data_IF_024822875499
#
_entry.id   IF_024822875499
#
_cell.length_a   1.000
_cell.length_b   1.000
_cell.length_c   1.000
_cell.angle_alpha   90.00
_cell.angle_beta   90.00
_cell.angle_gamma   90.00
#
_symmetry.space_group_name_H-M   'P 1'
#
loop_
_entity.id
_entity.type
_entity.pdbx_description
1 polymer ?
#
# COMPACT_ATOMS: atom_id res chain seq x y z
N UNK A 1 11.02 -59.40 -5.13
CA UNK A 1 10.28 -58.44 -6.79
C UNK A 1 9.42 -57.42 -6.14
N UNK A 2 8.46 -58.06 -5.32
CA UNK A 2 7.39 -56.52 -4.82
C UNK A 2 7.67 -55.94 -4.09
N UNK A 3 8.98 -55.82 -3.47
CA UNK A 3 9.29 -54.48 -2.82
C UNK A 3 9.64 -53.43 -3.55
N UNK A 4 10.34 -53.60 -4.61
CA UNK A 4 11.13 -52.78 -4.97
C UNK A 4 9.62 -51.39 -5.72
N UNK A 5 8.67 -52.27 -6.63
CA UNK A 5 7.74 -51.59 -7.34
C UNK A 5 7.00 -51.11 -6.25
N UNK A 6 6.45 -51.97 -4.96
CA UNK A 6 5.66 -50.59 -4.21
C UNK A 6 6.83 -49.12 -3.58
N UNK A 7 8.30 -49.31 -3.30
CA UNK A 7 9.15 -48.46 -3.45
C UNK A 7 9.14 -47.31 -4.48
N UNK A 8 8.73 -47.67 -5.74
CA UNK A 8 8.64 -46.70 -7.01
C UNK A 8 7.13 -46.27 -6.49
N UNK A 9 6.37 -47.08 -6.62
CA UNK A 9 5.16 -46.59 -6.63
C UNK A 9 4.72 -44.97 -5.29
N UNK A 10 5.59 -45.31 -4.16
CA UNK A 10 5.44 -44.56 -2.87
C UNK A 10 6.27 -43.28 -3.48
N UNK A 11 7.78 -43.44 -4.31
CA UNK A 11 8.21 -42.36 -4.67
C UNK A 11 7.98 -41.49 -5.65
N UNK A 12 6.58 -41.72 -6.22
CA UNK A 12 6.16 -41.46 -7.30
C UNK A 12 4.92 -40.53 -6.92
N UNK A 13 4.10 -41.31 -5.57
CA UNK A 13 2.61 -40.47 -5.42
C UNK A 13 2.68 -39.70 -4.52
N UNK A 14 2.27 -38.53 -4.01
CA UNK A 14 2.16 -37.16 -3.50
C UNK A 14 2.63 -37.12 -2.29
N UNK A 15 2.40 -38.19 -1.46
CA UNK A 15 2.90 -38.43 -0.35
C UNK A 15 4.34 -39.00 -0.19
N UNK A 16 5.06 -38.70 -1.15
CA UNK A 16 6.78 -38.60 -0.74
C UNK A 16 7.33 -37.59 -0.17
N UNK A 17 6.66 -36.45 -0.02
CA UNK A 17 6.92 -35.90 0.69
C UNK A 17 6.90 -35.71 2.32
N UNK A 18 6.17 -37.37 2.85
CA UNK A 18 6.08 -37.78 3.88
C UNK A 18 7.68 -38.11 4.31
N UNK A 19 8.26 -38.73 3.24
CA UNK A 19 9.76 -39.13 3.78
C UNK A 19 10.61 -38.48 3.54
N UNK A 20 10.66 -37.55 2.83
CA UNK A 20 11.85 -36.42 2.00
C UNK A 20 12.19 -35.26 3.10
N UNK A 21 12.13 -35.89 4.80
CA UNK A 21 12.48 -34.87 5.97
C UNK A 21 13.38 -34.22 5.94
N UNK A 22 14.91 -34.46 5.11
CA UNK A 22 15.79 -33.90 4.95
C UNK A 22 15.30 -32.12 4.58
N UNK A 23 14.34 -32.11 2.94
CA UNK A 23 13.90 -31.18 2.04
C UNK A 23 12.85 -30.96 2.61
N UNK A 24 12.37 -30.85 3.85
CA UNK A 24 11.21 -30.11 4.67
C UNK A 24 11.53 -28.54 4.75
N UNK A 25 12.37 -28.39 4.60
CA UNK A 25 12.90 -27.19 4.92
C UNK A 25 12.71 -25.66 3.67
N UNK A 26 13.19 -26.58 2.81
CA UNK A 26 12.76 -26.22 1.64
C UNK A 26 12.13 -26.03 0.57
N UNK A 27 10.72 -26.52 1.45
CA UNK A 27 9.39 -26.95 0.44
C UNK A 27 8.51 -25.43 1.42
N UNK A 28 7.37 -25.21 0.57
CA UNK A 28 6.63 -24.30 1.35
C UNK A 28 5.46 -24.99 1.90
N UNK A 29 6.27 -24.90 3.58
CA UNK A 29 5.19 -25.98 4.51
C UNK A 29 3.52 -25.56 4.73
N UNK A 30 3.24 -24.54 3.87
CA UNK A 30 1.82 -24.11 4.31
C UNK A 30 1.09 -24.70 3.03
N UNK A 31 1.50 -24.87 1.92
CA UNK A 31 0.96 -25.80 0.87
C UNK A 31 0.73 -27.31 0.81
N UNK A 32 1.02 -27.63 1.80
CA UNK A 32 0.74 -29.08 2.46
C UNK A 32 -0.61 -29.25 2.93
N UNK A 33 -1.70 -30.26 2.39
CA UNK A 33 -2.67 -30.51 2.87
C UNK A 33 -2.36 -32.34 3.81
N UNK A 34 -1.81 -31.89 5.02
CA UNK A 34 -0.92 -32.73 5.49
C UNK A 34 -2.32 -33.53 6.54
N UNK A 35 -3.60 -33.33 6.42
CA UNK A 35 -4.73 -34.31 7.10
C UNK A 35 -4.86 -35.43 6.01
N UNK A 36 -5.06 -34.57 4.74
CA UNK A 36 -6.07 -35.36 3.53
C UNK A 36 -4.44 -36.26 2.80
N UNK A 37 -3.47 -35.82 3.31
CA UNK A 37 -2.45 -36.70 2.60
C UNK A 37 -2.55 -38.05 3.60
N UNK A 38 -2.09 -37.77 5.23
CA UNK A 38 -2.06 -38.81 5.70
C UNK A 38 -3.45 -39.30 5.52
N UNK A 39 -4.73 -39.31 5.01
CA UNK A 39 -5.58 -39.76 4.93
C UNK A 39 -5.72 -40.82 4.07
N UNK A 40 -5.43 -40.49 2.98
CA UNK A 40 -5.30 -40.84 1.34
C UNK A 40 -3.76 -41.78 1.77
N UNK A 41 -2.87 -41.45 2.36
CA UNK A 41 -1.84 -42.61 2.43
C UNK A 41 -2.58 -43.50 3.44
N UNK A 42 -2.68 -43.43 4.29
CA UNK A 42 -3.25 -44.99 5.44
C UNK A 42 -4.37 -45.43 4.89
N UNK A 43 -5.57 -44.84 3.48
CA UNK A 43 -6.02 -45.38 2.42
C UNK A 43 -5.61 -46.40 1.68
N UNK A 44 -4.63 -46.19 1.36
CA UNK A 44 -3.48 -46.69 0.16
C UNK A 44 -2.86 -48.22 1.19
N UNK A 45 -2.28 -47.81 2.19
CA UNK A 45 -2.18 -48.76 3.21
C UNK A 45 -2.81 -50.00 3.25
N UNK A 46 -4.48 -49.94 3.68
CA UNK A 46 -5.17 -50.79 3.92
C UNK A 46 -5.45 -51.24 2.76
N UNK A 47 -5.52 -50.62 1.78
CA UNK A 47 -6.14 -51.19 0.36
C UNK A 47 -5.13 -52.18 0.33
N UNK A 48 -4.08 -52.22 0.57
CA UNK A 48 -2.91 -52.85 -0.27
C UNK A 48 -2.95 -54.37 0.76
N UNK A 49 -3.48 -54.23 1.95
CA UNK A 49 -3.63 -55.45 2.20
C UNK A 49 -1.91 -56.05 3.50
N UNK A 50 -1.20 -55.20 3.33
CA UNK A 50 0.18 -55.08 3.68
C UNK A 50 0.73 -53.90 4.33
N UNK A 51 1.18 -53.88 6.10
CA UNK A 51 1.25 -52.62 6.29
C UNK A 51 2.57 -52.65 6.89
N UNK A 52 3.89 -51.83 6.26
CA UNK A 52 4.98 -51.16 6.90
C UNK A 52 4.79 -50.30 7.85
N UNK A 53 5.04 -51.31 9.30
CA UNK A 53 5.41 -50.01 10.42
C UNK A 53 6.71 -49.55 10.20
N UNK A 54 7.75 -49.62 9.45
CA UNK A 54 8.49 -48.50 9.16
C UNK A 54 8.28 -47.38 8.73
N UNK A 55 7.86 -47.61 7.66
CA UNK A 55 7.48 -46.51 6.65
C UNK A 55 6.25 -45.85 7.46
N UNK A 56 5.60 -46.62 7.88
CA UNK A 56 4.63 -45.45 8.98
C UNK A 56 5.36 -44.49 9.76
N UNK A 57 6.06 -45.64 10.43
CA UNK A 57 7.20 -44.34 11.71
C UNK A 57 7.75 -43.52 10.81
N UNK A 58 8.06 -43.55 10.10
CA UNK A 58 9.10 -42.40 8.81
C UNK A 58 7.84 -41.40 8.55
N UNK A 59 6.76 -41.80 8.09
CA UNK A 59 5.85 -40.82 7.78
C UNK A 59 5.00 -40.14 8.85
N UNK A 60 4.56 -40.64 9.60
CA UNK A 60 4.44 -40.33 11.02
C UNK A 60 5.58 -39.06 11.40
N UNK A 61 6.75 -39.48 11.56
CA UNK A 61 7.95 -38.53 11.94
C UNK A 61 7.53 -37.34 11.50
N UNK A 62 7.83 -37.44 10.16
CA UNK A 62 7.86 -36.54 9.23
C UNK A 62 6.77 -35.51 9.14
N UNK A 63 5.14 -36.10 9.54
CA UNK A 63 4.47 -35.38 9.88
C UNK A 63 4.33 -34.42 10.85
N UNK A 64 4.91 -35.31 11.90
CA UNK A 64 4.74 -34.45 13.30
C UNK A 64 5.94 -33.32 13.67
N UNK A 65 7.14 -33.51 12.33
CA UNK A 65 8.04 -32.32 12.28
C UNK A 65 7.56 -31.36 11.52
N UNK A 66 6.42 -32.19 9.99
CA UNK A 66 6.03 -30.69 9.11
C UNK A 66 4.99 -29.82 10.50
N UNK A 67 4.00 -30.43 11.03
CA UNK A 67 3.54 -29.62 12.27
C UNK A 67 3.97 -29.26 12.45
N UNK A 68 5.10 -29.40 13.73
CA UNK A 68 5.74 -28.38 14.38
C UNK A 68 6.30 -27.21 13.49
N UNK A 69 6.57 -27.26 12.71
CA UNK A 69 6.96 -26.12 12.05
C UNK A 69 5.81 -25.25 11.40
N UNK A 70 4.61 -25.58 11.16
CA UNK A 70 3.51 -25.05 11.28
C UNK A 70 2.94 -24.19 12.25
N UNK A 71 3.30 -24.79 13.64
CA UNK A 71 2.55 -24.54 14.43
C UNK A 71 3.33 -23.42 15.18
N UNK A 72 5.11 -23.21 15.12
CA UNK A 72 6.29 -22.49 14.92
C UNK A 72 6.03 -21.54 14.10
N UNK A 73 5.47 -21.64 12.42
CA UNK A 73 5.91 -20.19 11.59
C UNK A 73 4.53 -19.58 11.95
N UNK A 74 3.17 -20.21 12.20
CA UNK A 74 2.24 -19.76 12.74
C UNK A 74 2.19 -18.62 14.31
N UNK A 75 2.95 -18.95 15.13
CA UNK A 75 3.56 -18.32 16.34
C UNK A 75 4.35 -16.80 16.04
N UNK A 76 5.02 -17.21 15.44
CA UNK A 76 6.39 -16.19 14.55
C UNK A 76 5.23 -15.20 14.25
N UNK A 77 4.20 -15.51 13.50
CA UNK A 77 3.20 -14.26 13.14
C UNK A 77 2.90 -13.36 13.77
N UNK A 78 2.61 -13.79 14.83
CA UNK A 78 1.76 -13.39 16.21
C UNK A 78 2.52 -12.14 17.03
N UNK A 79 3.88 -12.56 17.05
CA UNK A 79 5.30 -11.98 17.32
C UNK A 79 4.79 -10.58 16.57
N UNK A 80 4.22 -9.31 17.51
CA UNK A 80 3.94 -7.53 17.35
C UNK A 80 5.34 -7.11 16.93
N UNK A 81 5.35 -6.63 15.69
CA UNK A 81 6.27 -5.86 15.29
C UNK A 81 7.14 -5.07 16.06
N UNK A 82 8.71 -5.39 16.16
CA UNK A 82 9.49 -4.54 16.79
C UNK A 82 9.03 -3.27 16.82
N UNK A 83 8.88 -2.35 17.62
CA UNK A 83 8.62 -0.93 17.57
C UNK A 83 10.03 0.05 16.98
N UNK A 84 9.77 0.10 15.70
CA UNK A 84 10.68 1.16 14.83
C UNK A 84 11.57 1.87 15.69
N UNK A 85 12.79 2.21 15.77
CA UNK A 85 13.74 3.06 16.36
C UNK A 85 13.02 4.33 15.81
N UNK A 86 12.86 5.32 17.32
CA UNK A 86 12.49 6.60 16.99
C UNK A 86 13.34 7.23 15.94
N UNK A 87 12.84 8.04 15.25
CA UNK A 87 14.23 8.47 14.40
C UNK A 87 14.49 9.47 15.11
N UNK A 88 15.79 9.88 15.38
CA UNK A 88 16.23 11.21 16.10
C UNK A 88 15.93 12.23 15.43
N UNK A 89 14.67 12.74 16.21
CA UNK A 89 14.18 13.79 15.76
C UNK A 89 15.22 14.84 16.60
N UNK A 90 16.26 15.63 15.18
CA UNK A 90 17.13 16.44 16.03
C UNK A 90 16.14 17.86 16.47
N UNK A 91 15.69 17.97 17.60
CA UNK A 91 14.73 19.69 18.06
C UNK A 91 15.90 20.32 17.45
N UNK A 92 15.19 21.07 16.47
CA UNK A 92 16.25 22.28 16.29
C UNK A 92 15.79 23.40 17.31
N UNK A 93 16.30 23.97 17.82
CA UNK A 93 16.71 25.38 18.52
C UNK A 93 15.69 26.36 18.19
N UNK A 94 14.60 26.92 18.87
CA UNK A 94 13.69 27.94 18.35
C UNK A 94 14.23 29.04 17.47
N UNK A 95 13.83 28.99 16.46
CA UNK A 95 14.20 30.19 15.54
C UNK A 95 13.36 31.48 16.22
N UNK A 96 13.62 32.62 16.50
CA UNK A 96 13.60 33.53 16.68
C UNK A 96 12.59 34.30 15.09
N UNK A 97 11.01 34.28 14.81
CA UNK A 97 10.82 35.04 13.85
C UNK A 97 11.01 36.25 13.85
N UNK A 98 11.18 36.98 12.52
CA UNK A 98 11.60 38.21 12.62
C UNK A 98 9.75 38.63 13.08
N UNK A 99 10.09 39.89 14.03
CA UNK A 99 8.81 40.03 14.43
C UNK A 99 9.13 41.92 13.50
N UNK A 100 7.75 41.46 12.56
CA UNK A 100 7.08 42.07 11.38
C UNK A 100 6.31 43.30 12.45
N UNK A 101 7.30 44.44 13.41
CA UNK A 101 6.24 45.47 13.44
C UNK A 101 5.19 45.82 12.83
N UNK A 102 4.03 45.79 13.05
CA UNK A 102 2.56 46.17 11.64
C UNK A 102 3.46 47.54 11.05
N UNK A 103 3.67 47.43 10.03
CA UNK A 103 3.94 48.74 9.16
C UNK A 103 2.67 49.86 9.75
N UNK A 104 2.18 50.16 11.11
CA UNK A 104 1.71 51.23 10.96
C UNK A 104 1.91 52.54 10.38
N UNK A 105 2.57 52.66 8.95
CA UNK A 105 2.70 53.47 8.21
C UNK A 105 2.23 55.21 8.62
N UNK A 106 0.57 55.21 8.87
CA UNK A 106 0.23 56.26 9.20
C UNK A 106 -0.03 56.58 10.98
N UNK A 107 0.47 56.98 11.46
CA UNK A 107 -0.47 57.90 12.84
C UNK A 107 -1.76 57.72 12.64
N UNK A 108 -2.46 57.57 13.65
CA UNK A 108 -4.07 57.90 14.09
C UNK A 108 -4.27 59.45 13.30
N UNK A 109 -3.71 60.51 13.78
CA UNK A 109 -3.69 61.29 13.35
C UNK A 109 -3.76 61.88 11.72
N UNK A 110 -2.77 60.63 11.31
CA UNK A 110 -2.83 61.06 9.78
C UNK A 110 -4.01 60.21 8.80
N UNK A 111 -4.32 59.63 9.65
CA UNK A 111 -5.97 58.38 9.34
C UNK A 111 -7.32 59.73 9.57
N UNK A 112 -7.09 60.42 10.35
CA UNK A 112 -7.99 61.55 10.72
C UNK A 112 -8.25 62.38 10.14
N UNK A 113 -6.69 62.86 9.86
CA UNK A 113 -6.80 64.12 8.95
C UNK A 113 -6.86 63.73 7.13
N UNK A 114 -6.49 62.63 7.23
CA UNK A 114 -7.32 62.36 5.16
C UNK A 114 -8.61 62.15 5.16
N UNK A 115 -9.08 61.50 6.55
CA UNK A 115 -10.43 61.21 6.55
C UNK A 115 -11.46 62.68 6.77
N UNK A 116 -10.69 63.33 7.31
CA UNK A 116 -11.87 64.65 7.40
C UNK A 116 -11.03 65.52 5.92
N UNK A 117 -10.41 65.51 5.02
CA UNK A 117 -9.87 66.21 3.90
C UNK A 117 -10.76 65.15 2.50
N UNK A 118 -11.07 63.77 2.95
CA UNK A 118 -11.81 63.34 1.83
C UNK A 118 -13.50 63.42 1.99
N UNK A 119 -13.96 63.88 3.21
CA UNK A 119 -15.24 63.70 3.71
C UNK A 119 -15.40 65.30 2.87
N UNK A 120 -14.51 66.39 3.23
CA UNK A 120 -14.38 67.60 2.49
C UNK A 120 -14.54 67.60 1.44
N UNK A 121 -14.13 66.80 0.35
CA UNK A 121 -13.82 67.12 -0.97
C UNK A 121 -15.10 66.05 -1.49
N UNK A 122 -15.33 65.40 -0.57
CA UNK A 122 -16.75 64.14 -1.34
C UNK A 122 -18.35 65.34 -1.09
N UNK A 123 -18.59 66.20 -0.39
CA UNK A 123 -19.40 67.14 -0.11
C UNK A 123 -19.48 68.66 -1.27
N UNK A 124 -17.53 68.33 -1.70
CA UNK A 124 -17.35 69.27 -3.09
C UNK A 124 -17.83 68.86 -4.32
N UNK A 125 -17.73 67.49 -4.34
CA UNK A 125 -18.04 66.32 -5.60
C UNK A 125 -19.52 66.05 -5.79
N UNK A 126 -20.56 66.48 -5.96
CA UNK A 126 -21.57 65.95 -6.18
C UNK A 126 -22.20 66.48 -7.49
N UNK A 127 -20.94 66.33 -8.41
CA UNK A 127 -21.45 66.71 -9.99
C UNK A 127 -20.56 65.07 -11.01
N UNK A 128 -20.82 64.82 -11.59
CA UNK A 128 -20.41 63.56 -12.55
C UNK A 128 -19.62 62.71 -11.99
N UNK A 129 -20.88 61.22 -11.70
CA UNK A 129 -20.46 59.94 -11.87
C UNK A 129 -21.27 59.15 -13.17
N UNK A 130 -20.73 59.30 -14.40
CA UNK A 130 -20.86 58.17 -15.10
C UNK A 130 -19.69 56.68 -15.12
N UNK A 131 -20.28 55.95 -14.82
CA UNK A 131 -19.80 54.64 -14.87
C UNK A 131 -18.79 53.77 -15.91
N UNK A 132 -18.08 53.74 -15.83
CA UNK A 132 -17.08 52.95 -17.34
C UNK A 132 -17.86 52.02 -17.11
N UNK A 133 -17.61 51.59 -18.94
CA UNK A 133 -18.79 50.48 -19.37
C UNK A 133 -17.70 49.65 -19.44
N UNK A 134 -18.53 48.03 -18.86
CA UNK A 134 -17.59 46.98 -18.57
C UNK A 134 -17.27 46.25 -20.05
N UNK A 135 -16.31 45.81 -20.34
CA UNK A 135 -16.28 45.02 -22.24
C UNK A 135 -16.58 44.24 -21.36
N UNK A 136 -17.59 43.21 -22.25
CA UNK A 136 -17.55 41.79 -21.90
C UNK A 136 -16.48 41.20 -23.08
N UNK A 137 -15.62 40.61 -21.89
CA UNK A 137 -14.57 39.39 -23.63
C UNK A 137 -14.86 38.89 -23.47
N UNK A 138 -16.25 38.39 -24.67
CA UNK A 138 -16.40 37.09 -25.25
C UNK A 138 -15.40 36.29 -25.27
N UNK A 139 -15.21 35.11 -24.82
CA UNK A 139 -14.21 34.38 -25.30
C UNK A 139 -14.65 33.51 -26.43
N UNK A 140 -14.03 33.40 -27.59
CA UNK A 140 -15.22 32.88 -29.00
C UNK A 140 -14.28 31.31 -28.58
N UNK A 141 -15.52 30.27 -27.98
CA UNK A 141 -14.90 29.07 -27.26
C UNK A 141 -14.94 28.06 -28.85
N UNK A 142 -15.50 28.73 -29.85
CA UNK A 142 -15.17 27.85 -31.32
C UNK A 142 -13.75 27.36 -31.69
N UNK A 143 -12.93 28.57 -31.52
CA UNK A 143 -11.52 28.77 -31.78
C UNK A 143 -11.25 27.77 -30.71
N UNK A 144 -11.22 27.91 -29.40
CA UNK A 144 -10.67 26.87 -28.69
C UNK A 144 -10.73 25.16 -28.81
N UNK A 145 -12.12 24.88 -29.45
CA UNK A 145 -12.99 23.34 -29.20
C UNK A 145 -11.99 23.22 -30.96
N UNK A 146 -11.77 23.89 -31.94
CA UNK A 146 -11.04 23.09 -32.95
C UNK A 146 -9.46 22.85 -32.69
N UNK A 147 -9.13 23.98 -31.96
CA UNK A 147 -7.78 23.70 -31.22
C UNK A 147 -7.47 22.37 -30.34
N UNK A 148 -8.70 21.72 -29.62
CA UNK A 148 -8.62 20.43 -29.15
C UNK A 148 -8.86 19.46 -29.70
N UNK A 149 -9.64 19.59 -30.83
CA UNK A 149 -9.55 18.39 -31.66
C UNK A 149 -8.44 17.69 -32.68
N UNK A 150 -7.54 19.24 -32.65
CA UNK A 150 -6.80 18.84 -33.47
C UNK A 150 -5.62 18.10 -32.59
N UNK A 151 -5.30 18.71 -31.48
CA UNK A 151 -4.74 17.78 -30.54
C UNK A 151 -4.65 16.69 -30.32
N UNK A 152 -5.75 15.92 -30.11
CA UNK A 152 -6.36 14.82 -29.83
C UNK A 152 -6.27 14.20 -31.29
N UNK A 153 -6.22 14.40 -32.26
CA UNK A 153 -6.23 13.51 -33.67
C UNK A 153 -4.65 13.33 -33.65
N UNK A 154 -3.55 14.22 -33.42
CA UNK A 154 -2.52 14.29 -33.55
C UNK A 154 -2.08 13.40 -32.49
N UNK A 155 -2.69 13.24 -31.29
CA UNK A 155 -2.55 12.16 -30.00
C UNK A 155 -2.56 10.66 -30.41
N UNK A 156 -3.85 10.18 -31.61
CA UNK A 156 -4.56 9.31 -31.61
C UNK A 156 -3.06 8.67 -33.07
N UNK A 157 -2.76 10.11 -33.79
CA UNK A 157 -1.86 8.78 -34.76
C UNK A 157 -0.59 8.58 -34.15
N UNK A 158 -0.30 8.74 -33.04
CA UNK A 158 1.12 8.60 -32.78
C UNK A 158 0.86 7.24 -31.53
N UNK A 159 0.30 6.60 -31.30
CA UNK A 159 -0.28 5.62 -30.82
C UNK A 159 -0.52 4.51 -31.37
#
# INVERSE_FOLDING_TARGET
>A
MLENDLAEQLMTAPWRILFDVTRIDRIRVWEIQLAEMLYEFSRTLRSQGYIDFNLCGIAVHSAAVIHRIKSEKLLQGDVPPKPKPKPEITVLPPIELPFKPELMTATIQEIVTALQKALSQSTRKKADSVPPQIQENRIILNEFIVKIEEELDKFIEKL
#
